data_IF_530680964414
#
_entry.id   IF_530680964414
#
_cell.length_a   1.000
_cell.length_b   1.000
_cell.length_c   1.000
_cell.angle_alpha   90.00
_cell.angle_beta   90.00
_cell.angle_gamma   90.00
#
_symmetry.space_group_name_H-M   'P 1'
#
loop_
_entity.id
_entity.type
_entity.pdbx_description
1 polymer ?
#
# COMPACT_ATOMS: atom_id res chain seq x y z
N UNK A 1 -63.67 -41.69 -4.20
CA UNK A 1 -63.55 -39.86 -4.29
C UNK A 1 -62.07 -39.88 -3.62
N UNK A 2 -61.16 -39.85 -4.12
CA UNK A 2 -59.77 -40.45 -3.70
C UNK A 2 -59.41 -38.47 -4.10
N UNK A 3 -59.42 -37.42 -3.26
CA UNK A 3 -58.67 -36.72 -2.96
C UNK A 3 -57.09 -36.55 -3.19
N UNK A 4 -56.74 -36.74 -4.29
CA UNK A 4 -55.24 -36.44 -4.06
C UNK A 4 -54.73 -35.18 -5.45
N UNK A 5 -54.81 -34.24 -3.92
CA UNK A 5 -54.18 -33.06 -4.02
C UNK A 5 -52.35 -33.23 -4.35
N UNK A 6 -51.75 -33.56 -5.39
CA UNK A 6 -49.81 -33.31 -5.81
C UNK A 6 -50.19 -32.37 -6.05
N UNK A 7 -50.35 -31.16 -5.42
CA UNK A 7 -49.92 -29.79 -5.92
C UNK A 7 -48.60 -29.12 -5.20
N UNK A 8 -47.63 -30.34 -5.57
CA UNK A 8 -46.18 -29.81 -4.85
C UNK A 8 -45.11 -30.09 -6.32
N UNK A 9 -45.55 -29.04 -7.13
CA UNK A 9 -43.85 -28.50 -7.55
C UNK A 9 -42.82 -29.79 -8.05
N UNK A 10 -43.07 -30.11 -8.90
CA UNK A 10 -42.74 -31.35 -10.06
C UNK A 10 -41.61 -30.35 -11.05
N UNK A 11 -40.86 -29.31 -10.70
CA UNK A 11 -39.89 -29.06 -11.85
C UNK A 11 -39.53 -30.35 -12.08
N UNK A 12 -39.75 -29.64 -13.93
CA UNK A 12 -39.58 -30.58 -14.75
C UNK A 12 -37.94 -30.99 -14.86
N UNK A 13 -37.40 -31.57 -15.47
CA UNK A 13 -35.96 -32.00 -15.71
C UNK A 13 -34.85 -30.90 -16.37
N UNK A 14 -35.74 -29.83 -17.59
CA UNK A 14 -35.52 -29.34 -18.19
C UNK A 14 -35.59 -27.91 -17.88
N UNK A 15 -36.89 -27.45 -16.63
CA UNK A 15 -36.34 -26.56 -15.57
C UNK A 15 -35.27 -26.45 -14.79
N UNK A 16 -35.50 -27.68 -14.09
CA UNK A 16 -33.64 -27.80 -13.39
C UNK A 16 -32.78 -27.35 -14.05
N UNK A 17 -32.36 -28.21 -15.05
CA UNK A 17 -31.57 -27.56 -15.99
C UNK A 17 -31.22 -26.48 -16.24
N UNK A 18 -32.26 -25.59 -16.79
CA UNK A 18 -31.96 -24.08 -17.14
C UNK A 18 -31.83 -23.20 -15.81
N UNK A 19 -32.60 -23.61 -14.93
CA UNK A 19 -32.32 -22.76 -13.20
C UNK A 19 -31.07 -23.09 -12.87
N UNK A 20 -30.30 -24.78 -13.09
CA UNK A 20 -29.01 -24.71 -13.02
C UNK A 20 -28.00 -24.27 -13.62
N UNK A 21 -28.35 -24.13 -15.16
CA UNK A 21 -27.17 -23.55 -16.31
C UNK A 21 -27.29 -21.45 -15.50
N UNK A 22 -28.43 -20.98 -15.18
CA UNK A 22 -28.36 -19.50 -14.88
C UNK A 22 -27.70 -19.06 -13.74
N UNK A 23 -27.59 -20.53 -12.49
CA UNK A 23 -26.53 -19.77 -11.41
C UNK A 23 -25.37 -20.61 -11.83
N UNK A 24 -25.27 -21.36 -12.51
CA UNK A 24 -23.39 -21.32 -12.79
C UNK A 24 -23.60 -19.99 -13.17
N UNK A 25 -23.75 -19.68 -14.25
CA UNK A 25 -23.47 -17.94 -15.49
C UNK A 25 -23.67 -17.03 -14.19
N UNK A 26 -24.53 -17.24 -13.58
CA UNK A 26 -24.48 -15.64 -12.14
C UNK A 26 -22.78 -16.13 -11.18
N UNK A 27 -22.75 -17.38 -10.98
CA UNK A 27 -21.83 -17.50 -10.32
C UNK A 27 -20.43 -16.93 -10.94
N UNK A 28 -20.11 -17.44 -12.33
CA UNK A 28 -19.07 -17.16 -12.87
C UNK A 28 -19.38 -15.65 -13.26
N UNK A 29 -20.42 -14.64 -13.03
CA UNK A 29 -19.98 -13.23 -13.09
C UNK A 29 -19.53 -12.68 -12.05
N UNK A 30 -20.39 -13.28 -11.02
CA UNK A 30 -19.70 -12.69 -9.68
C UNK A 30 -18.43 -13.15 -8.93
N UNK A 31 -17.97 -14.45 -9.61
CA UNK A 31 -16.76 -14.28 -9.43
C UNK A 31 -15.80 -13.55 -9.76
N UNK A 32 -16.29 -13.20 -11.20
CA UNK A 32 -15.38 -12.24 -12.03
C UNK A 32 -15.35 -11.08 -11.50
N UNK A 33 -16.58 -10.43 -11.18
CA UNK A 33 -16.96 -9.20 -10.88
C UNK A 33 -15.82 -8.99 -9.24
N UNK A 34 -15.62 -9.84 -8.52
CA UNK A 34 -14.98 -9.93 -7.40
C UNK A 34 -13.43 -10.31 -7.55
N UNK A 35 -12.80 -10.69 -8.47
CA UNK A 35 -11.72 -10.65 -8.99
C UNK A 35 -11.31 -9.32 -9.38
N UNK A 36 -12.37 -8.38 -10.31
CA UNK A 36 -12.21 -7.27 -10.68
C UNK A 36 -12.14 -6.41 -9.45
N UNK A 37 -12.96 -6.71 -8.52
CA UNK A 37 -13.12 -5.88 -7.08
C UNK A 37 -11.58 -5.94 -6.20
N UNK A 38 -10.96 -6.89 -6.23
CA UNK A 38 -9.79 -6.94 -5.23
C UNK A 38 -8.55 -6.19 -6.23
N UNK A 39 -8.92 -6.31 -7.57
CA UNK A 39 -7.37 -5.93 -7.83
C UNK A 39 -7.46 -4.41 -8.04
N UNK A 40 -8.83 -3.71 -8.29
CA UNK A 40 -9.12 -2.53 -8.16
C UNK A 40 -8.39 -2.30 -6.67
N UNK A 41 -9.11 -3.01 -5.60
CA UNK A 41 -8.28 -2.36 -4.43
C UNK A 41 -7.27 -2.64 -4.01
N UNK A 42 -6.07 -3.55 -4.36
CA UNK A 42 -5.19 -3.39 -4.67
C UNK A 42 -4.40 -2.25 -5.25
N UNK A 43 -4.93 -1.94 -6.41
CA UNK A 43 -4.39 -0.77 -7.09
C UNK A 43 -4.48 0.46 -6.16
N UNK A 44 -5.89 0.89 -5.33
CA UNK A 44 -5.68 2.21 -4.82
C UNK A 44 -5.21 1.70 -3.66
N UNK A 45 -4.98 0.89 -3.07
CA UNK A 45 -3.93 0.73 -2.00
C UNK A 45 -2.20 1.04 -2.47
N UNK A 46 -1.82 0.61 -3.28
CA UNK A 46 -0.96 1.28 -3.51
C UNK A 46 -0.75 2.57 -3.90
N UNK A 47 -1.53 3.22 -4.85
CA UNK A 47 -1.83 4.64 -5.14
C UNK A 47 -1.79 5.39 -4.16
N UNK A 48 -2.66 4.83 -2.90
CA UNK A 48 -2.01 5.47 -1.35
C UNK A 48 -1.25 5.49 -0.82
N UNK A 49 -0.38 4.54 -1.08
CA UNK A 49 0.87 4.09 -0.23
C UNK A 49 2.30 3.68 -1.17
N UNK A 50 2.21 4.65 -2.04
CA UNK A 50 3.93 4.40 -2.80
C UNK A 50 5.02 3.36 -2.16
N UNK A 51 5.24 3.76 -0.57
CA UNK A 51 6.32 3.16 -0.15
C UNK A 51 6.23 1.79 0.08
N UNK A 52 4.76 1.05 -0.35
CA UNK A 52 5.01 -0.60 0.28
C UNK A 52 4.68 -0.84 -1.59
N UNK A 53 5.58 -1.79 -1.55
CA UNK A 53 5.90 -2.75 -2.30
C UNK A 53 4.92 -3.64 -2.88
N UNK A 54 4.45 -3.15 -4.34
CA UNK A 54 3.08 -4.11 -5.41
C UNK A 54 3.37 -5.75 -4.92
N UNK A 55 4.52 -6.26 -4.67
CA UNK A 55 5.07 -7.46 -4.64
C UNK A 55 4.29 -8.23 -3.36
N UNK A 56 3.97 -7.44 -2.37
CA UNK A 56 3.85 -7.70 -1.13
C UNK A 56 2.13 -7.62 -0.68
N UNK A 57 1.44 -7.31 -1.88
CA UNK A 57 0.12 -7.49 -1.67
C UNK A 57 -0.43 -8.24 -2.63
N UNK A 58 -0.63 -9.58 -1.87
CA UNK A 58 -1.15 -10.75 -2.26
C UNK A 58 -2.38 -11.62 -1.66
N UNK A 59 -3.24 -12.08 -2.27
CA UNK A 59 -4.48 -12.41 -1.94
C UNK A 59 -5.53 -12.18 -3.35
N UNK A 60 -6.46 -13.38 -3.14
CA UNK A 60 -7.31 -13.52 -4.15
C UNK A 60 -8.60 -12.89 -3.83
N UNK A 61 -8.87 -12.74 -2.56
CA UNK A 61 -9.99 -11.78 -1.38
C UNK A 61 -9.85 -10.80 -0.81
N UNK A 62 -10.73 -9.70 -0.72
CA UNK A 62 -10.13 -8.49 -0.42
C UNK A 62 -9.88 -8.44 1.15
N UNK A 63 -10.30 -9.42 2.13
CA UNK A 63 -9.68 -9.33 2.90
C UNK A 63 -8.45 -10.16 3.74
N UNK A 64 -8.02 -11.30 2.39
CA UNK A 64 -6.77 -11.53 1.91
C UNK A 64 -5.73 -10.23 1.67
N UNK A 65 -6.04 -9.93 0.82
CA UNK A 65 -5.40 -8.58 0.71
C UNK A 65 -5.12 -7.03 1.48
N UNK A 66 -6.39 -6.86 2.63
CA UNK A 66 -6.23 -6.22 3.71
C UNK A 66 -5.08 -6.74 4.84
N UNK A 67 -5.38 -7.53 5.00
CA UNK A 67 -4.44 -8.59 5.68
C UNK A 67 -2.95 -8.08 5.52
N UNK A 68 -2.72 -8.59 4.06
CA UNK A 68 -1.18 -8.49 3.63
C UNK A 68 -1.00 -6.89 3.49
N UNK A 69 -1.93 -6.33 3.16
CA UNK A 69 -1.59 -4.35 2.76
C UNK A 69 -1.00 -4.37 4.55
N UNK A 70 -2.03 -4.66 5.83
CA UNK A 70 -1.18 -4.46 7.22
C UNK A 70 -0.23 -5.23 7.65
N UNK A 71 0.20 -5.93 6.73
CA UNK A 71 1.28 -6.97 7.28
C UNK A 71 2.14 -5.55 6.62
N UNK A 72 2.70 -5.35 5.19
CA UNK A 72 3.27 -4.65 4.58
C UNK A 72 3.57 -3.40 5.08
N UNK A 73 2.63 -2.87 5.56
CA UNK A 73 2.55 -1.20 6.70
C UNK A 73 3.02 -1.44 7.93
N UNK A 74 2.89 -2.71 8.09
CA UNK A 74 3.70 -2.80 9.61
C UNK A 74 5.13 -3.09 9.52
N UNK A 75 5.81 -3.53 8.68
CA UNK A 75 6.93 -3.93 7.87
C UNK A 75 7.49 -2.30 7.74
N UNK A 76 7.32 -1.78 7.22
CA UNK A 76 7.43 -0.24 6.67
C UNK A 76 7.92 0.59 7.39
N UNK A 77 6.80 0.48 9.06
CA UNK A 77 7.15 1.45 9.66
C UNK A 77 8.05 0.71 10.63
N UNK A 78 8.43 -0.61 10.96
CA UNK A 78 9.52 -0.57 11.55
C UNK A 78 11.05 -1.02 10.83
N UNK A 79 10.59 -1.07 9.84
CA UNK A 79 12.06 -0.15 8.58
C UNK A 79 12.65 1.50 9.57
N UNK A 80 11.59 2.07 9.12
CA UNK A 80 11.91 3.49 9.64
C UNK A 80 12.05 3.72 10.64
N UNK A 81 11.44 2.93 11.79
CA UNK A 81 11.88 3.18 13.25
C UNK A 81 13.06 3.02 13.24
N UNK A 82 13.72 1.69 12.99
CA UNK A 82 15.14 1.04 12.64
C UNK A 82 16.31 2.38 11.94
N UNK A 83 15.59 2.63 11.27
CA UNK A 83 16.62 3.95 10.33
C UNK A 83 16.72 4.91 11.26
N UNK A 84 15.08 5.63 11.77
CA UNK A 84 15.59 6.68 12.49
C UNK A 84 16.77 6.44 14.00
N UNK A 85 16.59 5.32 14.52
CA UNK A 85 17.49 4.47 15.95
C UNK A 85 18.83 4.66 15.55
N UNK A 86 19.23 4.11 14.06
CA UNK A 86 20.17 4.28 13.48
C UNK A 86 20.81 5.30 13.05
N UNK A 87 20.23 6.13 12.52
CA UNK A 87 20.98 7.60 12.70
C UNK A 87 21.14 8.56 13.72
N UNK A 88 19.97 8.07 14.83
CA UNK A 88 20.51 8.78 15.86
C UNK A 88 22.10 8.53 16.52
N UNK A 89 22.47 7.12 16.35
CA UNK A 89 23.21 6.74 16.98
C UNK A 89 24.57 6.91 16.27
N UNK A 90 24.62 7.02 15.10
CA UNK A 90 25.80 7.57 14.45
C UNK A 90 26.46 9.35 14.58
N UNK A 91 25.26 9.64 15.09
CA UNK A 91 25.92 11.43 15.33
C UNK A 91 26.46 11.62 16.53
N UNK A 92 28.12 11.32 16.91
CA UNK A 92 28.65 11.41 17.85
C UNK A 92 28.26 13.27 18.24
N UNK A 93 27.94 12.64 19.88
CA UNK A 93 27.09 14.02 20.44
C UNK A 93 28.46 15.11 20.47
N UNK A 94 28.22 16.12 19.64
CA UNK A 94 29.89 16.98 19.71
C UNK A 94 29.91 17.51 17.95
N UNK A 95 29.33 16.58 16.68
CA UNK A 95 29.36 16.94 15.33
C UNK A 95 28.62 18.17 15.39
N UNK A 96 29.08 19.08 14.72
CA UNK A 96 28.48 20.77 14.12
C UNK A 96 27.34 19.99 13.25
N UNK A 97 26.13 20.27 13.20
CA UNK A 97 24.96 20.10 12.28
C UNK A 97 25.45 20.92 11.13
N UNK A 98 25.38 19.87 10.49
CA UNK A 98 25.52 20.49 9.09
C UNK A 98 24.63 21.45 8.12
N UNK A 99 25.16 22.78 8.77
CA UNK A 99 25.14 24.29 8.04
C UNK A 99 25.13 23.99 7.06
N UNK A 100 24.15 24.98 6.30
CA UNK A 100 23.56 25.30 4.92
C UNK A 100 25.03 26.57 4.53
N UNK A 101 25.61 26.53 3.89
CA UNK A 101 26.74 26.63 3.64
C UNK A 101 25.85 28.10 3.03
N UNK A 102 26.19 29.12 2.73
CA UNK A 102 25.91 30.39 2.06
C UNK A 102 26.41 30.50 0.65
N UNK A 103 26.27 30.10 -0.25
CA UNK A 103 27.33 30.63 -1.64
C UNK A 103 27.73 31.89 -1.64
N UNK A 104 29.12 31.92 -1.18
CA UNK A 104 29.96 33.29 -1.15
C UNK A 104 31.12 33.07 -2.50
N UNK A 105 30.99 34.43 -3.44
CA UNK A 105 31.53 34.60 -4.31
C UNK A 105 33.31 34.83 -4.02
N UNK A 106 34.44 34.18 -4.67
CA UNK A 106 35.33 34.52 -4.60
C UNK A 106 35.93 36.00 -3.82
N UNK A 107 35.36 36.51 -4.30
CA UNK A 107 35.77 38.00 -4.28
C UNK A 107 35.32 38.39 -2.28
N UNK A 108 34.23 37.89 -1.79
CA UNK A 108 33.57 37.79 -0.62
C UNK A 108 34.22 36.86 0.29
N UNK A 109 35.00 35.91 -0.20
CA UNK A 109 36.00 35.17 0.94
C UNK A 109 37.40 35.73 0.89
N UNK A 110 37.64 36.18 -0.01
CA UNK A 110 39.29 37.17 -0.17
C UNK A 110 38.86 38.00 1.14
N UNK A 111 38.02 39.02 1.28
CA UNK A 111 37.69 39.92 1.78
C UNK A 111 37.50 39.70 3.31
N UNK A 112 36.74 38.04 3.59
CA UNK A 112 36.69 37.97 4.99
C UNK A 112 37.62 37.63 5.58
N UNK A 113 38.69 37.00 5.04
CA UNK A 113 39.99 36.55 4.62
C UNK A 113 41.31 37.39 5.27
N UNK A 114 40.84 38.57 4.56
CA UNK A 114 41.81 39.82 4.80
C UNK A 114 41.37 40.35 6.29
N UNK A 115 40.23 40.44 6.68
CA UNK A 115 39.57 41.34 7.47
C UNK A 115 39.92 40.32 8.55
N UNK A 116 39.74 38.93 8.98
CA UNK A 116 40.71 38.16 10.14
C UNK A 116 41.91 38.14 10.04
N UNK A 117 42.37 38.77 9.51
CA UNK A 117 44.25 38.70 9.60
C UNK A 117 44.81 40.10 9.98
N UNK A 118 43.72 41.18 9.81
CA UNK A 118 43.40 42.24 10.64
C UNK A 118 44.23 42.11 11.75
N UNK A 119 45.53 42.50 12.47
CA UNK A 119 45.96 42.43 14.05
C UNK A 119 44.90 43.39 14.85
N UNK A 120 44.61 43.23 16.14
CA UNK A 120 43.48 43.51 17.04
C UNK A 120 44.39 44.80 17.55
N UNK A 121 44.37 46.33 17.07
CA UNK A 121 44.84 47.34 17.84
C UNK A 121 44.55 47.49 18.91
#
# INVERSE_FOLDING_TARGET
MDDNETGAGELTVEALQEQLAAREAELAASHEAGRAAVERLKAALIATNPAIDPALLTGETAGEVEASFAAATALVERVREQLRRESAAAIPAGAPARGHATPRTAIEKIREGLARQAPRA
#
